data_IF_219479356269
#
_entry.id   IF_219479356269
#
_cell.length_a   1.000
_cell.length_b   1.000
_cell.length_c   1.000
_cell.angle_alpha   90.00
_cell.angle_beta   90.00
_cell.angle_gamma   90.00
#
_symmetry.space_group_name_H-M   'P 1'
#
loop_
_entity.id
_entity.type
_entity.pdbx_description
1 polymer ?
#
# COMPACT_ATOMS: atom_id res chain seq x y z
N UNK A 1 19.13 50.31 -25.39
CA UNK A 1 19.93 49.04 -25.36
C UNK A 1 19.13 48.71 -25.32
N UNK A 2 19.08 47.20 -23.82
CA UNK A 2 18.51 46.27 -23.73
C UNK A 2 17.03 46.32 -23.70
N UNK A 3 16.76 47.48 -22.99
CA UNK A 3 15.29 47.64 -23.54
C UNK A 3 14.03 48.02 -24.54
N UNK A 4 15.14 48.36 -25.64
CA UNK A 4 14.41 48.58 -26.66
C UNK A 4 14.44 47.81 -27.24
N UNK A 5 15.39 46.20 -27.03
CA UNK A 5 15.31 45.04 -27.76
C UNK A 5 14.58 43.98 -27.16
N UNK A 6 14.00 44.05 -25.92
CA UNK A 6 12.67 43.86 -25.42
C UNK A 6 11.67 44.28 -26.16
N UNK A 7 11.71 45.90 -26.28
CA UNK A 7 10.48 46.68 -26.55
C UNK A 7 10.30 45.74 -27.97
N UNK A 8 11.39 45.62 -28.75
CA UNK A 8 11.06 45.78 -30.43
C UNK A 8 10.33 43.68 -30.46
N UNK A 9 11.48 42.88 -29.30
CA UNK A 9 10.90 41.29 -29.37
C UNK A 9 9.24 41.59 -29.28
N UNK A 10 8.63 42.47 -28.34
CA UNK A 10 7.65 42.74 -27.82
C UNK A 10 6.25 42.53 -29.23
N UNK A 11 6.76 43.49 -29.50
CA UNK A 11 6.31 44.34 -30.73
C UNK A 11 6.01 42.79 -31.86
N UNK A 12 7.37 42.58 -31.98
CA UNK A 12 7.33 41.12 -32.94
C UNK A 12 6.10 40.08 -32.85
N UNK A 13 6.28 40.02 -30.92
CA UNK A 13 5.37 39.01 -30.99
C UNK A 13 3.91 39.32 -31.00
N UNK A 14 3.43 40.30 -30.50
CA UNK A 14 2.48 40.68 -30.84
C UNK A 14 1.91 40.90 -32.53
N UNK A 15 2.72 40.93 -33.23
CA UNK A 15 2.55 40.99 -34.89
C UNK A 15 1.79 39.97 -35.22
N UNK A 16 2.01 39.07 -34.33
CA UNK A 16 1.52 37.29 -35.44
C UNK A 16 0.96 36.52 -34.34
N UNK A 17 -0.12 37.17 -33.24
CA UNK A 17 -1.09 36.29 -31.91
C UNK A 17 -0.98 35.11 -31.97
N UNK A 18 -1.71 34.38 -33.30
CA UNK A 18 -1.95 33.10 -33.43
C UNK A 18 -0.69 31.92 -33.28
N UNK A 19 0.43 32.55 -34.29
CA UNK A 19 1.71 31.82 -34.27
C UNK A 19 2.05 31.36 -32.49
N UNK A 20 2.49 33.12 -31.94
CA UNK A 20 3.12 33.01 -30.67
C UNK A 20 1.94 31.92 -29.70
N UNK A 21 0.86 31.98 -29.83
CA UNK A 21 0.27 31.72 -28.68
C UNK A 21 0.09 30.30 -29.08
N UNK A 22 0.05 29.54 -30.07
CA UNK A 22 0.39 28.18 -30.17
C UNK A 22 1.80 27.65 -29.66
N UNK A 23 2.52 28.43 -30.38
CA UNK A 23 4.04 27.57 -29.68
C UNK A 23 4.35 27.94 -28.66
N UNK A 24 3.51 29.46 -27.70
CA UNK A 24 3.85 28.87 -26.13
C UNK A 24 3.01 28.41 -25.16
N UNK A 25 1.87 28.17 -25.60
CA UNK A 25 0.79 26.94 -24.88
C UNK A 25 1.53 25.34 -25.05
N UNK A 26 1.88 25.47 -26.27
CA UNK A 26 2.68 23.58 -26.13
C UNK A 26 3.74 23.75 -25.44
N UNK A 27 4.81 24.77 -25.00
CA UNK A 27 5.87 24.92 -23.78
C UNK A 27 5.39 24.62 -22.43
N UNK A 28 4.37 25.67 -22.29
CA UNK A 28 3.66 25.92 -21.15
C UNK A 28 2.54 24.57 -20.87
N UNK A 29 2.17 23.87 -21.57
CA UNK A 29 1.44 22.72 -21.28
C UNK A 29 2.35 21.38 -21.08
N UNK A 30 3.65 21.16 -22.05
CA UNK A 30 4.41 20.48 -21.74
C UNK A 30 5.39 20.51 -20.58
N UNK A 31 5.90 21.47 -19.71
CA UNK A 31 6.15 21.72 -18.59
C UNK A 31 4.98 21.58 -17.47
N UNK A 32 3.82 21.82 -17.99
CA UNK A 32 2.57 21.77 -16.63
C UNK A 32 2.77 19.78 -17.02
N UNK A 33 2.41 19.48 -17.80
CA UNK A 33 2.27 17.78 -17.84
C UNK A 33 3.24 16.79 -17.02
N UNK A 34 4.57 17.54 -16.78
CA UNK A 34 5.71 17.01 -16.56
C UNK A 34 5.57 17.04 -15.16
N UNK A 35 5.45 18.04 -14.67
CA UNK A 35 5.25 18.93 -13.20
C UNK A 35 3.94 18.18 -12.56
N UNK A 36 2.93 17.55 -13.15
CA UNK A 36 1.48 17.61 -12.97
C UNK A 36 2.24 15.90 -12.57
N UNK A 37 2.54 14.94 -13.63
CA UNK A 37 3.29 13.21 -13.33
C UNK A 37 3.98 13.37 -12.39
N UNK A 38 4.93 14.23 -11.94
CA UNK A 38 5.94 14.33 -10.84
C UNK A 38 4.93 14.45 -9.44
N UNK A 39 4.37 15.71 -9.35
CA UNK A 39 3.91 15.88 -8.24
C UNK A 39 2.86 14.86 -8.01
N UNK A 40 2.27 14.40 -8.59
CA UNK A 40 1.29 12.69 -8.75
C UNK A 40 2.09 11.53 -8.43
N UNK A 41 2.80 11.43 -9.12
CA UNK A 41 3.87 9.73 -8.54
C UNK A 41 4.09 9.82 -7.22
N UNK A 42 4.57 11.06 -6.96
CA UNK A 42 5.50 10.84 -5.17
C UNK A 42 4.78 11.01 -4.55
N UNK A 43 3.30 11.78 -4.44
CA UNK A 43 1.90 11.81 -3.94
C UNK A 43 1.39 10.95 -3.52
N UNK A 44 0.95 9.79 -4.75
CA UNK A 44 0.49 8.49 -4.46
C UNK A 44 1.39 7.65 -3.55
N UNK A 45 2.75 7.49 -4.10
CA UNK A 45 3.82 6.55 -3.47
C UNK A 45 3.55 6.75 -1.80
N UNK A 46 3.83 8.61 -1.54
CA UNK A 46 3.33 8.92 -0.34
C UNK A 46 2.37 8.10 0.81
N UNK A 47 1.14 8.35 0.27
CA UNK A 47 -0.09 8.19 0.56
C UNK A 47 -0.22 6.52 0.56
N UNK A 48 0.13 5.61 -0.64
CA UNK A 48 0.29 3.99 0.17
C UNK A 48 1.26 3.87 0.79
N UNK A 49 2.16 4.53 1.03
CA UNK A 49 3.25 3.97 2.26
C UNK A 49 2.85 4.83 3.08
N UNK A 50 2.10 5.46 3.52
CA UNK A 50 1.69 5.79 4.65
C UNK A 50 0.66 5.15 5.10
N UNK A 51 -0.52 4.65 4.26
CA UNK A 51 -1.10 3.26 4.77
C UNK A 51 -0.79 2.36 4.57
N UNK A 52 0.33 1.99 4.17
CA UNK A 52 1.07 0.13 4.50
C UNK A 52 1.93 0.86 6.10
N UNK A 53 2.27 1.82 6.28
CA UNK A 53 3.13 2.14 7.88
C UNK A 53 2.36 2.15 8.67
N UNK A 54 0.34 2.27 8.74
CA UNK A 54 -0.62 2.27 9.41
C UNK A 54 -0.71 0.88 10.09
N UNK A 55 -0.90 -0.29 9.15
CA UNK A 55 -0.73 -1.59 9.16
C UNK A 55 0.69 -2.11 9.64
N UNK A 56 1.05 -1.70 10.01
CA UNK A 56 2.84 -1.72 10.63
C UNK A 56 4.01 -1.95 9.68
N UNK A 57 4.81 -1.29 9.82
CA UNK A 57 6.58 -1.53 8.59
C UNK A 57 6.30 -3.31 8.54
N UNK A 58 6.24 -3.50 10.12
CA UNK A 58 6.91 -5.32 10.06
C UNK A 58 6.14 -6.18 11.11
N UNK A 59 5.25 -6.55 10.11
CA UNK A 59 3.73 -7.27 10.98
C UNK A 59 3.70 -8.12 9.65
N UNK A 60 4.34 -9.71 10.90
CA UNK A 60 3.75 -10.80 10.26
C UNK A 60 2.66 -11.28 10.80
N UNK A 61 1.71 -11.76 10.34
CA UNK A 61 0.52 -12.57 10.68
C UNK A 61 0.49 -14.13 10.36
N UNK A 62 0.70 -14.61 11.03
CA UNK A 62 0.64 -16.92 10.72
C UNK A 62 -0.61 -17.08 11.29
N UNK A 63 -1.72 -17.74 10.10
CA UNK A 63 -2.90 -18.15 10.22
C UNK A 63 -2.39 -19.58 9.85
N UNK A 64 -3.05 -20.38 11.17
CA UNK A 64 -3.04 -22.00 10.84
C UNK A 64 -3.44 -22.47 9.91
N UNK A 65 -3.28 -22.95 9.29
CA UNK A 65 -3.98 -23.76 8.16
C UNK A 65 -4.09 -25.16 8.34
N UNK A 66 -3.95 -26.19 7.59
CA UNK A 66 -4.10 -27.51 7.41
C UNK A 66 -2.90 -27.95 6.55
N UNK A 67 -2.46 -29.08 7.11
CA UNK A 67 -0.71 -29.36 6.72
C UNK A 67 -1.23 -30.27 5.55
N UNK A 68 -0.11 -29.73 4.54
CA UNK A 68 -0.06 -30.33 3.20
C UNK A 68 0.31 -31.49 2.91
N UNK A 69 1.37 -31.73 3.70
CA UNK A 69 2.29 -33.10 3.27
C UNK A 69 2.31 -33.21 4.92
N UNK A 70 2.80 -34.86 4.64
CA UNK A 70 3.05 -36.08 6.44
C UNK A 70 4.04 -35.74 7.34
N UNK A 71 4.16 -34.81 7.69
CA UNK A 71 5.75 -34.34 8.72
C UNK A 71 5.49 -35.58 9.86
N UNK A 72 6.71 -35.98 9.69
CA UNK A 72 7.10 -37.19 10.82
C UNK A 72 6.08 -37.98 11.26
N UNK A 73 5.06 -38.79 9.90
CA UNK A 73 4.42 -39.82 10.07
C UNK A 73 2.57 -39.46 10.34
N UNK A 74 2.61 -38.32 10.34
CA UNK A 74 1.32 -37.76 11.06
C UNK A 74 0.34 -37.85 10.03
N UNK A 75 -0.71 -38.29 9.73
CA UNK A 75 -2.19 -38.16 8.91
C UNK A 75 -1.62 -36.75 8.18
N UNK A 76 -1.76 -36.10 6.31
CA UNK A 76 -1.77 -34.93 6.25
C UNK A 76 -3.41 -34.86 6.50
N UNK A 77 -3.90 -33.34 6.28
CA UNK A 77 -5.01 -32.37 6.80
C UNK A 77 -5.41 -32.40 8.58
N UNK A 78 -4.21 -32.64 9.01
CA UNK A 78 -4.38 -31.97 10.55
C UNK A 78 -4.49 -30.65 10.67
N UNK A 79 -5.32 -30.24 11.48
CA UNK A 79 -5.58 -28.79 11.67
C UNK A 79 -4.56 -28.33 12.69
N UNK A 80 -3.20 -27.26 12.05
CA UNK A 80 -2.38 -26.79 13.02
C UNK A 80 -3.02 -26.15 14.16
N UNK A 81 -2.73 -26.08 15.33
CA UNK A 81 -3.24 -25.39 16.31
C UNK A 81 -2.28 -24.66 16.94
N UNK A 82 -2.01 -23.37 16.46
CA UNK A 82 -0.83 -22.36 17.08
C UNK A 82 -1.23 -22.20 18.63
N UNK A 83 -0.38 -22.83 19.85
CA UNK A 83 -0.14 -22.77 20.55
C UNK A 83 0.92 -21.90 22.14
N UNK A 84 0.49 -22.02 22.88
CA UNK A 84 1.07 -20.33 24.08
C UNK A 84 2.98 -21.10 23.68
N UNK A 85 3.15 -22.31 23.32
CA UNK A 85 4.58 -22.77 23.41
C UNK A 85 5.28 -22.39 22.38
N UNK A 86 4.35 -22.19 21.29
CA UNK A 86 4.81 -21.99 19.88
C UNK A 86 5.08 -20.63 19.81
N UNK A 87 4.87 -19.14 21.00
CA UNK A 87 4.66 -17.70 21.51
C UNK A 87 5.87 -17.79 22.05
N UNK A 88 5.87 -19.06 23.49
CA UNK A 88 7.11 -18.64 23.81
C UNK A 88 8.58 -19.24 22.82
N UNK A 89 8.93 -20.34 22.20
CA UNK A 89 9.69 -20.53 21.03
C UNK A 89 9.95 -19.06 20.56
N UNK A 90 9.03 -18.61 19.65
CA UNK A 90 9.33 -17.45 18.21
C UNK A 90 10.26 -16.39 19.81
N UNK A 91 9.91 -16.17 20.98
CA UNK A 91 10.24 -15.05 21.82
C UNK A 91 11.78 -15.67 22.07
N UNK A 92 12.38 -16.91 22.16
CA UNK A 92 13.58 -17.40 22.31
C UNK A 92 14.27 -17.47 21.36
N UNK A 93 14.05 -17.90 20.12
CA UNK A 93 14.53 -18.50 19.06
C UNK A 93 14.80 -17.44 17.96
N UNK A 94 13.97 -16.66 18.33
CA UNK A 94 13.87 -15.17 16.91
C UNK A 94 14.00 -13.69 17.54
N UNK A 95 15.48 -13.42 17.33
CA UNK A 95 16.22 -11.99 18.17
C UNK A 95 15.29 -11.04 17.82
N UNK A 96 15.27 -11.12 16.05
CA UNK A 96 14.26 -9.59 15.24
C UNK A 96 12.93 -9.67 15.72
N UNK A 97 12.63 -10.09 16.45
CA UNK A 97 10.84 -10.36 16.60
C UNK A 97 10.74 -9.45 18.16
N UNK A 98 10.76 -8.13 17.96
CA UNK A 98 10.59 -6.90 19.02
C UNK A 98 8.90 -7.72 20.26
N UNK A 99 8.07 -7.76 18.98
CA UNK A 99 6.38 -8.34 20.01
C UNK A 99 6.23 -9.48 19.45
N UNK A 100 5.81 -10.28 20.28
CA UNK A 100 4.91 -11.35 19.50
C UNK A 100 3.57 -11.30 20.44
N UNK A 101 2.52 -11.66 19.90
CA UNK A 101 1.03 -11.83 20.50
C UNK A 101 0.18 -13.03 19.90
N UNK A 102 -0.33 -14.13 20.75
CA UNK A 102 -1.15 -14.85 20.16
C UNK A 102 -2.38 -14.30 19.71
N UNK A 103 -3.20 -14.43 18.89
CA UNK A 103 -4.72 -14.04 18.12
C UNK A 103 -5.53 -15.10 18.63
N UNK A 104 -6.23 -15.61 19.05
CA UNK A 104 -7.33 -16.95 18.90
C UNK A 104 -8.90 -16.09 18.54
N UNK A 105 -9.09 -16.67 17.38
CA UNK A 105 -10.23 -16.20 17.42
C UNK A 105 -11.13 -17.24 17.29
N UNK A 106 -12.03 -17.24 18.50
CA UNK A 106 -13.17 -18.31 18.31
C UNK A 106 -14.75 -18.03 18.20
N UNK A 107 -14.69 -18.92 17.03
CA UNK A 107 -16.47 -18.50 16.66
C UNK A 107 -17.58 -19.71 16.99
N UNK A 108 -18.07 -19.43 18.41
CA UNK A 108 -18.58 -19.83 19.27
C UNK A 108 -20.18 -19.88 18.05
N UNK A 109 -21.13 -20.83 17.85
CA UNK A 109 -21.97 -21.35 17.20
C UNK A 109 -23.10 -20.79 18.10
N UNK A 110 -23.83 -19.48 17.38
CA UNK A 110 -25.18 -19.74 18.46
C UNK A 110 -26.52 -20.26 17.85
N UNK A 111 -26.94 -20.78 19.23
CA UNK A 111 -27.86 -21.39 18.88
C UNK A 111 -28.93 -20.62 19.52
N UNK A 112 -30.09 -21.14 18.80
CA UNK A 112 -31.45 -20.44 18.94
C UNK A 112 -32.69 -21.54 19.09
N UNK A 113 -33.60 -22.34 19.82
CA UNK A 113 -34.16 -23.49 19.79
C UNK A 113 -33.77 -24.55 19.00
N UNK A 114 -34.68 -25.05 17.95
CA UNK A 114 -33.61 -25.93 17.04
C UNK A 114 -33.20 -25.39 15.60
N UNK A 115 -32.95 -24.11 16.14
CA UNK A 115 -31.65 -23.51 14.76
C UNK A 115 -30.23 -23.15 15.46
N UNK A 116 -29.48 -24.25 15.29
CA UNK A 116 -27.87 -23.77 14.94
C UNK A 116 -27.77 -22.80 13.69
N UNK A 117 -27.23 -21.52 13.91
CA UNK A 117 -26.81 -20.71 13.42
C UNK A 117 -25.33 -20.22 13.13
N UNK A 118 -24.47 -20.71 12.30
CA UNK A 118 -23.36 -21.01 12.22
C UNK A 118 -22.71 -18.93 11.92
N UNK A 119 -21.81 -18.48 12.96
CA UNK A 119 -21.29 -17.34 12.64
C UNK A 119 -20.48 -16.97 11.55
N UNK A 120 -20.24 -17.76 10.83
CA UNK A 120 -19.55 -17.79 9.69
C UNK A 120 -20.36 -16.62 8.25
N UNK A 121 -20.40 -15.76 7.86
CA UNK A 121 -20.97 -15.37 6.74
C UNK A 121 -20.35 -16.33 5.91
#
# INVERSE_FOLDING_TARGET
MLTEIIREAWIALKRNYTRTFLTMLGIVWGIATVTLLIAYGSSFRNILVGGFNAFGKSVVIAWPGQTSEQPGGQRVGKKVLLEQADLDMVKANAPLVKYACRETVRRPGIAYQDRLVGTAA
#
